data_IF_472213982963
#
_entry.id   IF_472213982963
#
_cell.length_a   1.000
_cell.length_b   1.000
_cell.length_c   1.000
_cell.angle_alpha   90.00
_cell.angle_beta   90.00
_cell.angle_gamma   90.00
#
_symmetry.space_group_name_H-M   'P 1'
#
loop_
_entity.id
_entity.type
_entity.pdbx_description
1 polymer ?
#
# COMPACT_ATOMS: atom_id res chain seq x y z
N UNK A 1 33.06 4.41 29.44
CA UNK A 1 31.31 4.32 29.84
C UNK A 1 31.79 3.00 30.88
N UNK A 2 31.31 3.36 32.25
CA UNK A 2 30.96 2.15 33.36
C UNK A 2 29.59 2.22 33.78
N UNK A 3 29.15 0.88 33.47
CA UNK A 3 28.27 0.14 33.78
C UNK A 3 27.97 -0.38 35.32
N UNK A 4 26.88 -0.42 36.08
CA UNK A 4 26.76 -0.63 37.33
C UNK A 4 26.47 -1.71 37.64
N UNK A 5 26.32 -2.60 36.30
CA UNK A 5 26.01 -3.95 36.40
C UNK A 5 25.68 -4.37 35.30
N UNK A 6 25.40 -5.81 34.55
CA UNK A 6 25.64 -7.00 33.66
C UNK A 6 24.40 -6.31 32.97
N UNK A 7 23.15 -6.39 34.05
CA UNK A 7 21.42 -5.99 33.07
C UNK A 7 21.58 -4.54 32.29
N UNK A 8 22.48 -3.56 33.35
CA UNK A 8 22.60 -1.76 32.80
C UNK A 8 22.89 -2.11 31.34
N UNK A 9 24.11 -2.61 30.95
CA UNK A 9 25.23 -2.81 30.17
C UNK A 9 24.25 -3.25 29.14
N UNK A 10 23.72 -4.26 28.89
CA UNK A 10 23.10 -5.33 28.37
C UNK A 10 21.60 -4.32 27.81
N UNK A 11 21.35 -3.75 28.81
CA UNK A 11 20.34 -2.66 28.00
C UNK A 11 20.99 -1.37 27.54
N UNK A 12 21.59 -0.60 27.63
CA UNK A 12 22.40 -0.01 27.11
C UNK A 12 22.51 -0.47 25.81
N UNK A 13 23.17 -1.65 25.46
CA UNK A 13 23.31 -2.33 23.94
C UNK A 13 22.18 -2.33 23.02
N UNK A 14 21.29 -2.79 24.00
CA UNK A 14 20.02 -3.20 23.15
C UNK A 14 19.23 -1.93 22.52
N UNK A 15 19.90 -0.99 23.32
CA UNK A 15 18.88 0.86 23.27
C UNK A 15 19.61 1.72 22.07
N UNK A 16 20.89 1.13 22.31
CA UNK A 16 21.28 2.02 20.78
C UNK A 16 20.77 2.23 19.40
N UNK A 17 19.90 1.27 19.29
CA UNK A 17 19.55 1.28 17.55
C UNK A 17 18.09 1.83 17.75
N UNK A 18 17.55 1.88 18.89
CA UNK A 18 16.22 2.36 19.62
C UNK A 18 15.81 4.04 19.53
N UNK A 19 15.24 3.81 17.70
CA UNK A 19 15.25 5.51 17.56
C UNK A 19 13.80 5.10 17.83
N UNK A 20 13.23 6.60 17.69
CA UNK A 20 11.80 7.19 18.77
C UNK A 20 10.92 8.49 17.13
N UNK A 21 10.43 8.28 16.28
CA UNK A 21 9.93 9.37 15.93
C UNK A 21 9.06 10.38 16.18
N UNK A 22 9.34 11.39 15.81
CA UNK A 22 8.62 12.66 16.38
C UNK A 22 7.05 12.42 16.38
N UNK A 23 5.82 12.51 18.01
CA UNK A 23 4.61 12.35 17.84
C UNK A 23 4.19 13.12 17.29
N UNK A 24 4.48 14.46 17.21
CA UNK A 24 3.89 15.70 16.84
C UNK A 24 4.03 15.99 15.40
N UNK A 25 4.52 15.22 14.79
CA UNK A 25 4.80 15.21 12.63
C UNK A 25 3.77 14.17 12.70
N UNK A 26 3.32 14.34 11.28
CA UNK A 26 3.14 13.21 10.26
C UNK A 26 3.99 11.57 10.47
N UNK A 27 3.32 11.06 10.32
CA UNK A 27 4.54 9.96 10.17
C UNK A 27 3.98 8.69 8.75
N UNK A 28 4.78 8.94 8.32
CA UNK A 28 4.54 8.54 6.75
C UNK A 28 5.39 6.74 7.40
N UNK A 29 5.06 5.53 6.21
CA UNK A 29 5.32 4.58 6.17
C UNK A 29 5.01 3.94 5.20
N UNK A 30 6.16 3.49 4.13
CA UNK A 30 5.89 2.94 3.19
C UNK A 30 6.33 1.01 3.17
N UNK A 31 5.57 0.66 2.75
CA UNK A 31 5.42 -1.01 3.01
C UNK A 31 6.36 -1.31 1.13
N UNK A 32 7.18 -1.96 0.60
CA UNK A 32 7.79 -2.38 -0.73
C UNK A 32 7.72 -3.78 -1.03
N UNK A 33 7.82 -4.13 -2.12
CA UNK A 33 7.85 -5.87 -2.25
C UNK A 33 8.82 -6.29 -2.45
N UNK A 34 9.43 -7.32 -2.00
CA UNK A 34 10.94 -7.34 -2.17
C UNK A 34 11.48 -8.03 -3.26
N UNK A 35 11.93 -7.59 -4.60
CA UNK A 35 11.41 -9.11 -6.17
C UNK A 35 10.04 -9.10 -6.36
N UNK A 36 9.22 -8.60 -6.23
CA UNK A 36 8.01 -9.07 -7.04
C UNK A 36 8.08 -9.15 -8.34
N UNK A 37 8.27 -7.89 -8.70
CA UNK A 37 8.57 -8.09 -10.43
C UNK A 37 8.77 -9.18 -10.57
N UNK A 38 10.06 -9.98 -10.44
CA UNK A 38 9.89 -11.58 -11.04
C UNK A 38 8.87 -12.43 -11.11
N UNK A 39 8.51 -12.42 -9.79
CA UNK A 39 7.21 -13.22 -9.13
C UNK A 39 5.92 -12.81 -9.45
N UNK A 40 5.44 -11.87 -9.56
CA UNK A 40 4.33 -10.99 -10.48
C UNK A 40 4.30 -11.52 -11.97
N UNK A 41 5.05 -11.08 -12.78
CA UNK A 41 5.13 -11.71 -13.97
C UNK A 41 5.43 -13.14 -14.69
N UNK A 42 5.16 -14.21 -13.63
CA UNK A 42 5.04 -15.57 -13.64
C UNK A 42 3.62 -16.48 -12.94
N UNK A 43 3.27 -14.93 -12.94
CA UNK A 43 1.49 -15.96 -11.87
C UNK A 43 1.00 -15.04 -12.46
N UNK A 44 0.69 -13.71 -12.29
CA UNK A 44 -0.29 -12.75 -12.57
C UNK A 44 -0.56 -11.98 -14.39
N UNK A 45 -0.98 -11.61 -14.95
CA UNK A 45 -1.43 -11.16 -16.66
C UNK A 45 -1.30 -10.38 -16.05
N UNK A 46 -0.31 -9.43 -17.31
CA UNK A 46 0.17 -8.37 -17.90
C UNK A 46 -0.63 -7.35 -18.71
N UNK A 47 -0.10 -6.22 -19.04
CA UNK A 47 -0.01 -4.92 -18.27
C UNK A 47 -0.59 -5.21 -16.28
N UNK A 48 -1.65 -5.57 -16.04
CA UNK A 48 -2.47 -5.21 -15.12
C UNK A 48 -3.35 -6.31 -14.88
N UNK A 49 -3.17 -7.51 -13.63
CA UNK A 49 -3.73 -7.87 -13.34
C UNK A 49 -4.71 -7.29 -11.98
N UNK A 50 -6.27 -7.52 -12.22
CA UNK A 50 -7.08 -7.23 -11.68
C UNK A 50 -7.24 -7.79 -10.19
N UNK A 51 -6.88 -9.31 -10.10
CA UNK A 51 -6.64 -9.99 -8.90
C UNK A 51 -5.19 -9.81 -8.01
N UNK A 52 -4.34 -9.38 -8.82
CA UNK A 52 -3.26 -8.96 -7.93
C UNK A 52 -3.42 -7.36 -7.26
N UNK A 53 -4.34 -6.86 -8.47
CA UNK A 53 -4.48 -5.28 -7.49
C UNK A 53 -5.99 -5.56 -6.40
N UNK A 54 -6.62 -6.67 -6.52
CA UNK A 54 -7.34 -6.81 -5.58
C UNK A 54 -6.60 -7.11 -3.97
N UNK A 55 -5.66 -8.46 -4.13
CA UNK A 55 -4.81 -8.72 -3.16
C UNK A 55 -4.38 -7.43 -2.50
N UNK A 56 -3.95 -6.91 -3.13
CA UNK A 56 -2.78 -5.66 -3.25
C UNK A 56 -3.71 -4.50 -2.25
N UNK A 57 -4.81 -4.27 -2.30
CA UNK A 57 -5.77 -3.10 -2.18
C UNK A 57 -6.33 -3.64 -0.43
N UNK A 58 -6.57 -5.41 -0.42
CA UNK A 58 -6.86 -5.91 0.49
C UNK A 58 -6.03 -6.08 2.04
N UNK A 59 -4.37 -6.07 1.14
CA UNK A 59 -3.37 -6.19 1.66
C UNK A 59 -3.11 -4.95 2.66
N UNK A 60 -3.44 -3.67 2.30
CA UNK A 60 -3.45 -2.13 2.13
C UNK A 60 -4.54 -1.53 3.23
N UNK A 61 -5.69 -2.56 2.91
CA UNK A 61 -6.99 -1.85 3.96
C UNK A 61 -6.85 -2.91 5.42
N UNK A 62 -6.33 -4.44 5.41
CA UNK A 62 -5.75 -4.94 6.44
C UNK A 62 -4.91 -4.33 7.41
N UNK A 63 -3.68 -3.51 6.71
CA UNK A 63 -2.22 -3.01 7.29
C UNK A 63 -2.94 -1.82 8.15
N UNK A 64 -3.44 -1.16 6.95
CA UNK A 64 -4.15 0.44 7.82
C UNK A 64 -5.08 -0.21 9.08
N UNK A 65 -6.14 -1.07 8.98
CA UNK A 65 -6.79 -1.31 9.67
C UNK A 65 -6.18 -2.27 11.43
N UNK A 66 -4.96 -2.41 11.29
CA UNK A 66 -3.75 -2.72 12.42
C UNK A 66 -3.01 -1.96 12.50
N UNK A 67 -2.59 -0.62 12.25
CA UNK A 67 -2.25 0.86 12.22
C UNK A 67 -2.75 1.86 13.41
N UNK A 68 -2.39 1.92 14.53
CA UNK A 68 -3.23 2.75 15.19
C UNK A 68 -2.89 3.97 14.83
N UNK A 69 -3.90 4.70 14.31
CA UNK A 69 -3.91 6.80 14.00
C UNK A 69 -3.65 6.32 12.14
N UNK A 70 -3.64 5.59 11.46
CA UNK A 70 -3.83 5.65 10.20
C UNK A 70 -4.90 6.31 9.83
N UNK A 71 -4.54 6.79 8.68
CA UNK A 71 -5.44 7.90 7.97
C UNK A 71 -5.89 7.51 6.91
N UNK A 72 -4.47 8.07 6.29
CA UNK A 72 -5.24 7.38 4.46
C UNK A 72 -3.64 6.26 4.18
N UNK A 73 -4.01 5.54 2.63
CA UNK A 73 -2.90 4.97 2.04
C UNK A 73 -3.29 5.05 1.02
N UNK A 74 -2.06 5.19 -0.32
CA UNK A 74 -1.68 5.10 -1.70
C UNK A 74 -0.84 3.45 -1.90
N UNK A 75 -1.79 3.29 -2.80
CA UNK A 75 -1.41 1.53 -3.03
C UNK A 75 -0.92 1.82 -4.57
N UNK A 76 0.17 1.47 -5.37
CA UNK A 76 0.48 1.32 -6.59
C UNK A 76 1.65 -0.06 -6.55
N UNK A 77 0.99 -0.75 -7.96
CA UNK A 77 2.46 -2.16 -8.02
C UNK A 77 2.01 -3.14 -7.03
N UNK A 78 3.01 -2.86 -5.98
CA UNK A 78 3.83 -3.93 -4.77
C UNK A 78 3.84 -2.69 -3.94
N UNK A 79 3.87 -1.76 -4.06
CA UNK A 79 3.95 -0.79 -3.22
C UNK A 79 2.94 0.05 -2.22
N UNK A 80 3.26 0.39 -0.96
CA UNK A 80 1.81 0.63 -0.09
C UNK A 80 2.19 1.86 1.07
N UNK A 81 2.30 3.06 0.36
CA UNK A 81 2.49 4.32 1.07
C UNK A 81 0.97 4.83 2.39
N UNK A 82 1.61 5.03 3.61
CA UNK A 82 0.42 4.25 4.67
C UNK A 82 0.44 6.45 5.75
N UNK A 83 -0.13 7.23 5.41
CA UNK A 83 0.39 8.40 6.40
C UNK A 83 -0.76 8.00 7.81
N UNK A 84 0.13 8.42 9.05
CA UNK A 84 -0.55 8.37 10.22
C UNK A 84 -0.23 9.77 11.18
N UNK A 85 -1.09 9.66 11.92
CA UNK A 85 -1.30 11.08 12.86
C UNK A 85 -0.58 10.33 14.30
N UNK A 86 -0.30 10.92 15.09
CA UNK A 86 -0.68 11.00 16.42
C UNK A 86 -0.90 12.18 17.70
N UNK A 87 -1.16 13.20 16.76
CA UNK A 87 -1.62 14.27 17.69
C UNK A 87 -3.04 14.66 17.46
N UNK A 88 -3.95 13.74 17.00
CA UNK A 88 -5.28 13.70 16.76
C UNK A 88 -6.23 14.13 18.20
N UNK A 89 -5.73 14.00 19.10
CA UNK A 89 -5.95 14.08 20.86
C UNK A 89 -5.06 14.14 21.66
N UNK A 90 -4.92 14.49 22.85
CA UNK A 90 -4.09 14.92 23.57
C UNK A 90 -3.30 13.52 24.46
N UNK A 91 -4.68 12.48 24.26
CA UNK A 91 -4.54 11.17 25.02
C UNK A 91 -4.02 10.26 23.76
N UNK A 92 -3.74 10.47 23.08
CA UNK A 92 -3.80 9.25 21.82
C UNK A 92 -2.32 8.72 21.90
N UNK A 93 -2.85 7.69 22.05
CA UNK A 93 -1.63 6.76 22.16
C UNK A 93 -0.71 6.36 20.88
N UNK A 94 0.69 6.56 20.42
CA UNK A 94 1.28 6.58 19.17
C UNK A 94 1.49 4.82 19.08
N UNK A 95 1.18 4.35 17.71
CA UNK A 95 1.52 3.10 17.64
C UNK A 95 3.05 2.49 17.44
N UNK A 96 3.00 1.61 18.75
CA UNK A 96 4.18 1.19 19.42
C UNK A 96 5.09 2.31 20.42
N UNK A 97 4.45 3.18 20.37
CA UNK A 97 5.08 4.39 20.72
C UNK A 97 6.19 5.10 20.34
N UNK A 98 5.62 5.21 19.06
CA UNK A 98 6.74 5.95 17.71
C UNK A 98 8.03 4.97 17.71
N UNK A 99 8.62 3.55 18.49
CA UNK A 99 9.46 3.21 18.18
C UNK A 99 10.15 2.46 16.57
N UNK A 100 10.62 2.95 15.98
CA UNK A 100 11.01 2.85 14.70
C UNK A 100 11.13 1.46 14.00
N UNK A 101 12.16 1.25 15.04
CA UNK A 101 12.05 -0.86 15.05
C UNK A 101 10.86 -1.17 14.93
N UNK A 102 9.96 -1.23 15.86
CA UNK A 102 8.76 -1.80 16.04
C UNK A 102 7.95 -1.58 14.66
N UNK A 103 7.56 -0.31 14.49
CA UNK A 103 7.17 0.04 13.65
C UNK A 103 6.99 -0.54 11.97
N UNK A 104 8.49 -0.58 11.92
CA UNK A 104 9.49 -1.26 10.53
C UNK A 104 9.23 -2.54 10.50
N UNK A 105 9.56 -3.75 11.72
CA UNK A 105 9.26 -5.01 11.80
C UNK A 105 7.96 -5.45 11.55
N UNK A 106 6.88 -4.78 12.70
CA UNK A 106 5.65 -5.51 12.64
C UNK A 106 4.59 -4.90 11.19
N UNK A 107 4.63 -3.62 10.58
CA UNK A 107 4.13 -3.09 9.63
C UNK A 107 4.29 -4.01 8.39
N UNK A 108 5.83 -4.60 8.18
CA UNK A 108 6.27 -5.66 7.43
C UNK A 108 5.44 -6.91 7.37
N UNK A 109 5.79 -7.36 8.66
CA UNK A 109 5.13 -8.88 9.06
C UNK A 109 3.29 -9.04 8.27
N UNK A 110 2.58 -7.49 8.89
CA UNK A 110 1.35 -7.65 8.64
C UNK A 110 1.16 -7.80 7.53
N UNK A 111 2.03 -6.96 6.63
CA UNK A 111 2.20 -6.77 4.82
C UNK A 111 2.21 -8.53 4.51
N UNK A 112 3.53 -9.07 4.86
CA UNK A 112 3.63 -9.65 4.14
C UNK A 112 2.63 -11.41 4.70
N UNK A 113 2.50 -11.45 6.24
CA UNK A 113 1.57 -12.27 6.38
C UNK A 113 0.28 -12.23 5.68
N UNK A 114 -0.42 -11.29 5.54
CA UNK A 114 -1.78 -10.78 4.76
C UNK A 114 -1.49 -11.47 3.59
N UNK A 115 -0.80 -10.69 2.58
CA UNK A 115 -0.50 -10.79 1.60
C UNK A 115 -0.63 -12.41 0.94
N UNK A 116 0.48 -13.36 1.33
CA UNK A 116 0.76 -14.56 1.31
C UNK A 116 -0.49 -15.18 1.73
N UNK A 117 -1.51 -14.38 2.91
CA UNK A 117 -2.90 -15.66 2.98
C UNK A 117 -3.79 -15.52 1.70
N UNK A 118 -3.98 -13.91 1.63
CA UNK A 118 -4.75 -14.08 0.34
C UNK A 118 -3.87 -14.68 -1.00
N UNK A 119 -3.10 -14.86 -1.48
CA UNK A 119 -2.19 -15.67 -2.29
C UNK A 119 -3.01 -16.95 -2.38
N UNK A 120 -2.70 -17.32 -1.01
CA UNK A 120 -2.93 -19.07 -0.81
C UNK A 120 -4.57 -19.26 -0.75
N UNK A 121 -5.13 -18.42 -0.38
CA UNK A 121 -6.71 -17.93 -0.49
C UNK A 121 -7.05 -18.75 -2.12
N UNK A 122 -6.47 -17.93 -2.76
CA UNK A 122 -6.88 -17.97 -4.62
C UNK A 122 -6.47 -18.90 -5.31
N UNK A 123 -5.13 -19.87 -4.48
CA UNK A 123 -5.21 -21.04 -4.83
C UNK A 123 -6.34 -22.09 -4.48
N UNK A 124 -6.63 -22.15 -3.34
CA UNK A 124 -7.79 -22.83 -2.65
C UNK A 124 -9.05 -22.60 -3.24
N UNK A 125 -9.45 -21.40 -3.79
CA UNK A 125 -10.65 -21.04 -4.68
C UNK A 125 -10.83 -21.99 -6.21
N UNK A 126 -9.63 -22.46 -6.54
CA UNK A 126 -9.52 -23.04 -7.75
C UNK A 126 -10.47 -24.58 -7.67
N UNK A 127 -10.87 -25.14 -8.55
CA UNK A 127 -11.89 -26.46 -8.98
C UNK A 127 -10.79 -27.58 -9.19
N UNK A 128 -9.65 -27.08 -8.59
CA UNK A 128 -8.37 -28.33 -8.63
C UNK A 128 -8.95 -29.86 -7.64
N UNK A 129 -8.36 -30.52 -7.86
CA UNK A 129 -8.39 -31.84 -6.73
C UNK A 129 -7.41 -31.51 -5.64
N UNK A 130 -7.57 -32.26 -4.97
CA UNK A 130 -6.87 -31.74 -3.73
C UNK A 130 -5.84 -31.82 -3.52
N UNK A 131 -4.84 -32.90 -4.31
CA UNK A 131 -3.26 -33.52 -4.69
C UNK A 131 -2.75 -32.21 -4.95
N UNK A 132 -3.56 -31.48 -6.27
CA UNK A 132 -2.95 -30.42 -6.87
C UNK A 132 -2.75 -29.01 -6.53
N UNK A 133 -4.17 -28.82 -5.12
CA UNK A 133 -3.64 -27.88 -4.25
C UNK A 133 -3.14 -27.72 -3.17
N UNK A 134 -2.53 -28.95 -2.95
CA UNK A 134 -1.40 -28.84 -1.75
C UNK A 134 -0.21 -29.01 -2.84
N UNK A 135 0.37 -29.59 -3.78
CA UNK A 135 0.80 -29.49 -4.48
C UNK A 135 1.24 -27.83 -4.82
N UNK A 136 0.58 -26.80 -5.56
CA UNK A 136 0.40 -25.58 -5.52
C UNK A 136 1.02 -25.10 -3.69
N UNK A 137 0.52 -24.80 -2.86
CA UNK A 137 0.75 -24.63 -2.08
C UNK A 137 2.32 -25.13 -1.30
N UNK A 138 2.64 -26.39 -1.93
CA UNK A 138 4.52 -26.61 -0.97
C UNK A 138 4.89 -25.55 -2.17
N UNK A 139 4.75 -25.65 -3.67
CA UNK A 139 5.79 -24.60 -4.75
C UNK A 139 5.19 -23.15 -4.33
N UNK A 140 4.56 -22.69 -3.74
CA UNK A 140 3.78 -21.03 -3.70
C UNK A 140 5.60 -20.83 -3.11
N UNK A 141 6.17 -19.69 -3.75
CA UNK A 141 6.80 -18.98 -3.54
C UNK A 141 6.39 -18.04 -2.93
N UNK A 142 6.62 -17.53 -1.06
CA UNK A 142 6.62 -17.15 -0.28
C UNK A 142 7.08 -15.57 -0.81
N UNK A 143 5.68 -14.26 -0.80
CA UNK A 143 6.24 -12.74 -0.85
C UNK A 143 6.49 -12.72 0.63
N UNK A 144 7.09 -11.19 0.26
CA UNK A 144 8.08 -10.22 1.26
C UNK A 144 7.97 -9.06 1.09
N UNK A 145 7.62 -8.47 2.44
CA UNK A 145 7.78 -6.96 2.13
C UNK A 145 9.17 -5.88 2.88
N UNK A 146 9.93 -5.20 2.76
CA UNK A 146 10.15 -4.12 3.17
C UNK A 146 9.61 -3.25 3.98
N UNK A 147 9.80 -2.48 4.90
CA UNK A 147 8.97 -1.12 5.80
C UNK A 147 10.39 0.20 5.80
N UNK A 148 10.09 0.84 5.67
CA UNK A 148 10.20 2.20 6.07
C UNK A 148 9.65 2.99 6.36
N UNK A 149 10.00 4.30 7.46
CA UNK A 149 9.22 5.11 8.08
C UNK A 149 10.08 6.47 8.81
N UNK A 150 9.21 7.49 8.41
CA UNK A 150 10.10 8.82 8.83
C UNK A 150 9.11 9.40 8.86
N UNK A 151 9.56 11.13 9.76
CA UNK A 151 8.17 11.83 9.87
C UNK A 151 8.66 12.79 8.91
N UNK A 152 7.05 13.28 8.62
CA UNK A 152 6.79 14.46 7.92
C UNK A 152 6.19 15.96 8.22
N UNK A 153 7.03 16.98 8.14
CA UNK A 153 6.57 17.82 9.46
C UNK A 153 5.53 18.96 9.03
N UNK A 154 5.01 18.80 7.73
CA UNK A 154 3.47 19.06 7.43
C UNK A 154 2.66 18.40 6.28
N UNK A 155 1.65 18.95 6.10
CA UNK A 155 0.62 18.28 5.71
C UNK A 155 1.13 18.52 4.62
N UNK A 156 1.35 19.66 4.10
CA UNK A 156 2.06 19.84 2.30
C UNK A 156 3.10 18.76 1.90
N UNK A 157 3.61 18.13 3.08
CA UNK A 157 4.96 17.13 2.48
C UNK A 157 4.32 16.05 2.53
N UNK A 158 3.44 15.80 3.17
CA UNK A 158 2.40 14.51 3.16
C UNK A 158 1.70 14.73 1.61
N UNK A 159 0.94 15.59 1.35
CA UNK A 159 0.61 15.50 -0.29
C UNK A 159 2.27 15.49 -1.34
N UNK A 160 2.98 16.27 -1.58
CA UNK A 160 3.63 15.96 -1.91
C UNK A 160 4.64 14.84 -1.95
N UNK A 161 4.46 13.84 -1.04
CA UNK A 161 4.82 12.64 -0.95
C UNK A 161 4.22 11.63 -1.94
N UNK A 162 2.49 11.77 -1.69
CA UNK A 162 1.16 11.05 -2.74
C UNK A 162 1.87 11.42 -4.14
N UNK A 163 1.82 12.69 -4.11
CA UNK A 163 2.40 13.17 -5.86
C UNK A 163 3.59 12.53 -6.29
N UNK A 164 4.46 12.44 -5.42
CA UNK A 164 5.90 12.11 -5.65
C UNK A 164 5.86 10.16 -6.54
N UNK A 165 4.79 9.84 -5.41
CA UNK A 165 4.88 8.41 -5.49
C UNK A 165 3.40 8.03 -6.89
N UNK A 166 2.51 9.42 -6.90
CA UNK A 166 1.84 9.02 -8.52
C UNK A 166 2.17 9.22 -9.71
N UNK A 167 2.99 10.16 -9.60
CA UNK A 167 4.41 10.01 -11.21
C UNK A 167 4.87 9.33 -11.21
N UNK A 168 5.62 8.25 -10.22
CA UNK A 168 5.82 6.71 -10.01
C UNK A 168 5.16 5.84 -10.84
N UNK A 169 3.77 5.77 -10.54
CA UNK A 169 2.99 5.13 -11.02
C UNK A 169 2.60 5.31 -12.19
N UNK A 170 2.12 6.46 -12.54
CA UNK A 170 1.64 7.16 -14.25
C UNK A 170 3.27 6.39 -14.83
N UNK A 171 4.35 6.60 -14.54
CA UNK A 171 5.49 6.33 -15.47
C UNK A 171 5.67 4.86 -15.42
N UNK A 172 5.76 4.33 -14.17
CA UNK A 172 5.44 3.00 -14.58
C UNK A 172 4.07 2.12 -15.23
N UNK A 173 3.39 2.76 -15.02
CA UNK A 173 2.37 1.69 -15.62
C UNK A 173 2.04 2.18 -17.40
N UNK A 174 2.38 3.47 -17.93
CA UNK A 174 2.85 3.69 -19.07
C UNK A 174 4.22 2.72 -19.65
N UNK A 175 4.74 2.61 -18.81
CA UNK A 175 6.29 1.68 -19.26
C UNK A 175 5.52 0.28 -19.17
N UNK A 176 4.79 -0.50 -18.30
CA UNK A 176 4.10 -1.52 -18.41
C UNK A 176 3.36 -2.14 -19.19
N UNK A 177 2.27 -1.28 -19.53
CA UNK A 177 1.58 -1.15 -20.74
C UNK A 177 2.32 -1.33 -21.57
N UNK A 178 2.93 -0.64 -22.39
CA UNK A 178 4.00 -0.19 -23.79
C UNK A 178 4.87 -1.28 -23.89
N UNK A 179 5.66 -2.16 -22.68
CA UNK A 179 6.68 -3.15 -22.63
C UNK A 179 6.19 -4.69 -22.62
N UNK A 180 4.57 -4.83 -22.68
CA UNK A 180 3.94 -5.93 -22.79
C UNK A 180 3.92 -6.06 -23.98
N UNK A 181 3.49 -5.85 -25.11
CA UNK A 181 3.12 -5.42 -26.51
C UNK A 181 4.03 -5.04 -27.24
N UNK A 182 5.23 -3.96 -27.28
CA UNK A 182 5.85 -3.88 -27.35
C UNK A 182 7.63 -4.49 -27.02
N UNK A 183 8.63 -4.81 -28.22
CA UNK A 183 9.61 -5.27 -27.80
C UNK A 183 10.82 -4.09 -27.25
N UNK A 184 11.54 -4.67 -26.35
CA UNK A 184 12.64 -3.64 -25.84
C UNK A 184 13.08 -3.14 -27.08
N UNK A 185 13.44 -3.78 -27.77
CA UNK A 185 14.70 -2.42 -29.12
C UNK A 185 13.79 -2.10 -29.83
N UNK A 186 12.65 -2.05 -29.84
CA UNK A 186 11.40 -0.96 -30.25
C UNK A 186 11.10 0.06 -29.82
N UNK A 187 11.48 0.21 -28.41
CA UNK A 187 11.46 0.93 -26.93
C UNK A 187 12.44 1.12 -26.83
N UNK A 188 13.59 1.02 -27.17
CA UNK A 188 14.92 1.72 -26.98
C UNK A 188 15.07 2.97 -27.29
N UNK A 189 15.70 3.76 -26.26
CA UNK A 189 15.53 5.42 -26.68
C UNK A 189 14.24 6.32 -26.34
N UNK A 190 13.23 6.01 -26.73
CA UNK A 190 11.60 6.15 -26.12
C UNK A 190 10.97 6.63 -25.12
N UNK A 191 11.04 8.13 -24.95
CA UNK A 191 10.57 8.61 -23.49
C UNK A 191 9.17 8.05 -23.56
N UNK A 192 8.74 7.88 -21.82
CA UNK A 192 7.36 7.68 -22.03
C UNK A 192 6.64 7.65 -22.25
N UNK A 193 6.09 9.04 -22.89
CA UNK A 193 5.05 9.38 -23.53
C UNK A 193 4.74 9.11 -25.22
N UNK A 194 5.89 8.69 -25.45
CA UNK A 194 6.33 8.43 -27.59
C UNK A 194 6.40 6.79 -27.33
N UNK A 195 6.54 5.86 -26.31
CA UNK A 195 6.29 4.55 -26.06
C UNK A 195 4.82 4.60 -26.09
N UNK A 196 3.99 4.92 -25.42
CA UNK A 196 2.60 5.23 -25.17
C UNK A 196 1.51 5.31 -26.77
N UNK A 197 2.48 6.53 -27.52
CA UNK A 197 1.83 6.61 -28.62
C UNK A 197 2.20 5.69 -29.44
N UNK A 198 3.46 5.38 -29.42
CA UNK A 198 3.89 4.12 -30.42
C UNK A 198 3.12 3.04 -30.33
N UNK A 199 2.82 2.65 -28.99
CA UNK A 199 1.62 1.66 -28.63
C UNK A 199 0.31 1.84 -29.67
N UNK A 200 -0.28 2.77 -29.09
CA UNK A 200 -1.32 3.17 -30.04
C UNK A 200 -1.50 3.17 -31.23
N UNK A 201 -0.27 3.14 -31.90
CA UNK A 201 -0.57 3.76 -33.28
C UNK A 201 -0.04 2.13 -33.96
N UNK A 202 0.89 1.22 -33.46
CA UNK A 202 0.72 -0.73 -33.52
C UNK A 202 0.24 -1.11 -33.21
N UNK A 203 -0.55 -0.92 -32.15
CA UNK A 203 -1.71 -2.41 -31.21
C UNK A 203 -2.73 -2.14 -31.10
N UNK A 204 -2.93 -0.36 -31.25
CA UNK A 204 -4.37 0.22 -31.11
C UNK A 204 -5.06 0.00 -29.91
N UNK A 205 -3.65 0.37 -28.89
CA UNK A 205 -3.75 0.07 -27.46
C UNK A 205 -3.80 1.41 -26.89
N UNK A 206 -4.77 1.70 -26.50
CA UNK A 206 -4.85 3.62 -25.91
C UNK A 206 -4.16 3.50 -23.88
N UNK A 207 -3.39 3.78 -23.58
CA UNK A 207 -3.06 3.55 -22.30
C UNK A 207 -4.58 5.14 -21.16
N UNK A 208 -4.65 5.61 -22.01
CA UNK A 208 -5.82 6.17 -21.36
C UNK A 208 -7.47 5.44 -20.97
N UNK A 209 -7.40 4.33 -22.23
CA UNK A 209 -8.76 3.51 -22.01
C UNK A 209 -8.58 2.66 -20.61
N UNK A 210 -7.21 2.34 -19.67
CA UNK A 210 -7.36 1.65 -19.08
C UNK A 210 -8.10 2.47 -17.40
N UNK A 211 -8.48 1.63 -16.75
CA UNK A 211 -9.21 2.02 -15.60
C UNK A 211 -7.95 3.33 -14.45
N UNK A 212 -8.50 3.97 -13.87
CA UNK A 212 -7.93 5.09 -13.43
C UNK A 212 -7.09 4.79 -11.83
N UNK A 213 -7.40 3.43 -11.24
CA UNK A 213 -6.93 2.23 -10.45
C UNK A 213 -5.76 2.15 -11.19
N UNK A 214 -5.58 1.54 -12.44
CA UNK A 214 -4.21 0.79 -13.38
C UNK A 214 -3.40 2.11 -13.18
N UNK A 215 -3.81 3.49 -13.85
CA UNK A 215 -2.98 4.74 -14.17
C UNK A 215 -2.56 5.41 -13.02
N UNK A 216 -3.19 5.90 -12.33
CA UNK A 216 -3.27 6.49 -10.90
C UNK A 216 -2.93 5.87 -9.65
N UNK A 217 -3.09 4.64 -9.89
CA UNK A 217 -2.74 4.32 -8.32
C UNK A 217 -3.90 4.16 -7.54
N UNK A 218 -4.37 4.00 -6.47
CA UNK A 218 -5.69 3.26 -5.38
C UNK A 218 -5.57 4.28 -3.90
N UNK A 219 -6.35 4.65 -3.55
CA UNK A 219 -6.48 5.19 -1.91
C UNK A 219 -6.95 4.18 -0.97
N UNK A 220 -6.73 4.29 0.32
CA UNK A 220 -7.07 3.40 0.71
C UNK A 220 -7.63 3.95 1.89
N UNK A 221 -9.04 4.24 2.36
CA UNK A 221 -9.57 5.28 3.32
C UNK A 221 -10.06 4.57 3.78
N UNK A 222 -11.25 5.51 5.26
CA UNK A 222 -12.14 4.66 6.32
C UNK A 222 -13.42 5.24 5.39
N UNK A 223 -14.61 4.69 5.35
CA UNK A 223 -15.34 4.95 4.95
C UNK A 223 -16.51 4.81 5.83
N UNK A 224 -17.30 5.43 6.16
CA UNK A 224 -18.45 4.51 7.16
C UNK A 224 -19.69 4.16 6.52
N UNK A 225 -20.27 3.25 6.74
CA UNK A 225 -21.43 2.67 6.49
C UNK A 225 -22.22 2.16 7.44
N UNK A 226 -23.64 2.89 6.81
CA UNK A 226 -24.59 2.59 8.13
C UNK A 226 -25.18 1.22 7.88
N UNK A 227 -25.76 0.47 8.76
CA UNK A 227 -26.46 -1.03 8.79
C UNK A 227 -27.39 -0.54 10.04
N UNK A 228 -27.97 -2.43 9.69
CA UNK A 228 -29.18 -2.57 10.84
C UNK A 228 -28.61 -3.87 11.16
N UNK A 229 -28.77 -4.02 12.18
CA UNK A 229 -28.67 -5.57 13.02
C UNK A 229 -29.88 -6.02 13.84
N UNK A 230 -30.63 -7.38 13.86
CA UNK A 230 -31.35 -7.64 14.31
C UNK A 230 -30.69 -8.17 16.13
N UNK A 231 -31.22 -7.65 17.47
CA UNK A 231 -30.83 -8.21 18.40
C UNK A 231 -32.32 -8.17 19.12
N UNK A 232 -32.21 -9.38 19.87
CA UNK A 232 -33.69 -9.86 20.83
C UNK A 232 -34.48 -9.58 19.81
N UNK A 233 -34.86 -9.31 18.32
CA UNK A 233 -36.01 -8.88 18.19
C UNK A 233 -36.52 -7.37 17.51
N UNK A 234 -35.14 -6.45 18.15
CA UNK A 234 -35.01 -5.17 17.62
C UNK A 234 -34.36 -5.23 16.61
N UNK A 235 -34.55 -4.34 16.08
CA UNK A 235 -33.77 -3.64 14.71
C UNK A 235 -32.90 -2.25 15.36
N UNK A 236 -31.67 -2.45 15.34
CA UNK A 236 -30.82 -1.57 15.56
C UNK A 236 -29.74 -0.95 14.35
N UNK A 237 -30.04 0.25 14.51
CA UNK A 237 -28.61 1.55 13.36
C UNK A 237 -27.52 0.98 14.27
N UNK A 238 -26.80 0.67 12.98
CA UNK A 238 -25.59 1.06 13.61
C UNK A 238 -24.30 2.02 12.05
N UNK A 239 -23.24 2.51 12.65
CA UNK A 239 -22.37 2.80 12.00
C UNK A 239 -21.19 2.18 12.08
N UNK A 240 -20.70 1.65 10.77
CA UNK A 240 -19.48 1.06 11.34
C UNK A 240 -18.44 1.59 9.96
N UNK A 241 -17.23 1.88 10.13
CA UNK A 241 -16.18 2.31 9.87
C UNK A 241 -15.23 1.12 8.82
N UNK A 242 -15.03 1.35 7.25
CA UNK A 242 -14.61 0.02 6.51
C UNK A 242 -13.12 0.66 6.16
N UNK A 243 -12.39 0.23 5.89
CA UNK A 243 -11.51 0.73 5.13
C UNK A 243 -11.59 0.50 3.70
N UNK A 244 -11.55 1.40 2.95
CA UNK A 244 -12.00 1.04 1.52
C UNK A 244 -11.43 1.28 0.34
N UNK A 245 -11.32 0.68 -0.61
CA UNK A 245 -10.26 1.14 -1.82
C UNK A 245 -10.79 1.84 -2.68
N UNK A 246 -10.13 3.13 -3.73
CA UNK A 246 -10.65 4.00 -4.35
C UNK A 246 -9.63 3.96 -5.32
N UNK A 247 -10.07 4.25 -6.26
CA UNK A 247 -9.13 4.26 -7.55
C UNK A 247 -8.66 5.76 -7.65
N UNK A 248 -7.84 5.86 -8.03
CA UNK A 248 -7.07 7.33 -7.73
C UNK A 248 -7.51 7.91 -9.00
N UNK A 249 -6.88 9.40 -8.82
CA UNK A 249 -7.32 10.21 -9.89
C UNK A 249 -6.19 11.14 -9.82
N UNK A 250 -5.63 11.93 -10.78
CA UNK A 250 -4.43 12.72 -10.95
C UNK A 250 -4.70 13.72 -10.17
N UNK A 251 -3.46 13.82 -9.51
CA UNK A 251 -3.15 15.31 -8.36
C UNK A 251 -2.84 16.01 -9.12
N UNK A 252 -2.06 16.16 -9.79
CA UNK A 252 -1.22 17.34 -10.25
C UNK A 252 -2.60 18.25 -10.78
N UNK A 253 -2.11 19.73 -10.93
CA UNK A 253 -3.08 21.06 -11.34
C UNK A 253 -4.45 20.60 -9.89
N UNK A 254 -5.69 20.82 -10.34
CA UNK A 254 -6.68 21.11 -9.64
C UNK A 254 -6.80 19.58 -8.73
N UNK A 255 -6.38 18.28 -8.85
CA UNK A 255 -5.88 17.09 -7.87
C UNK A 255 -6.18 17.35 -6.33
N UNK A 256 -4.90 18.40 -6.02
CA UNK A 256 -5.40 18.63 -5.04
C UNK A 256 -6.45 19.08 -4.37
N UNK A 257 -7.39 20.00 -4.73
CA UNK A 257 -8.51 20.58 -4.14
C UNK A 257 -9.86 19.17 -4.05
N UNK A 258 -9.64 18.39 -4.71
CA UNK A 258 -10.29 17.05 -4.80
C UNK A 258 -10.03 16.43 -3.69
N UNK A 259 -8.28 15.91 -3.52
CA UNK A 259 -8.11 15.04 -2.91
C UNK A 259 -8.17 16.07 -1.06
N UNK A 260 -7.79 17.03 -0.90
CA UNK A 260 -8.51 17.91 -0.10
C UNK A 260 -9.38 17.82 1.20
N UNK A 261 -10.56 17.55 -0.26
CA UNK A 261 -12.21 17.67 0.01
C UNK A 261 -12.55 16.11 0.30
N UNK A 262 -11.55 15.38 -0.77
CA UNK A 262 -12.08 13.74 -0.86
C UNK A 262 -11.58 12.89 0.95
N UNK A 263 -10.38 13.03 1.30
CA UNK A 263 -10.06 12.42 2.51
C UNK A 263 -10.23 13.35 3.84
N UNK A 264 -9.75 14.89 3.52
CA UNK A 264 -10.03 15.60 4.64
C UNK A 264 -9.34 15.08 6.03
N UNK A 265 -7.77 14.96 5.42
CA UNK A 265 -6.82 14.89 6.20
C UNK A 265 -6.13 16.32 6.73
N UNK A 266 -6.40 17.32 6.49
CA UNK A 266 -6.32 18.73 7.39
C UNK A 266 -7.00 19.30 8.08
N UNK A 267 -7.98 18.47 8.62
CA UNK A 267 -8.87 19.26 9.32
C UNK A 267 -9.05 17.97 10.92
N UNK A 268 -7.67 17.41 11.18
CA UNK A 268 -7.38 16.82 12.50
C UNK A 268 -6.62 17.22 13.44
#
# INVERSE_FOLDING_TARGET
MEFKNLEDRMLYYRGITDYVLDKTSYTMIMLDGKNFSAKVKKKFDLPFDDTFIDIMNRTAAYVCSQIQGAKLAYVQSDEISIVLTNFDADNSNCYYKNRLSKILSISAAFATSFFNKEILKNIVKTNKPTEDIISDFDNETLYQFDCKAWNLPTYNDVFAWFLYRQNDCIRNSKQQASHTYLSHKTLLCLKTDEQIELLKNVKNIDWNDYDDGKKFGRFIYKKNIDGTTNINGEEINFIRSIWYAYDGFELNGDGRNYFDNKFNINHI
#
